data_IF_605998970548
#
_entry.id   IF_605998970548
#
_cell.length_a   1.000
_cell.length_b   1.000
_cell.length_c   1.000
_cell.angle_alpha   90.00
_cell.angle_beta   90.00
_cell.angle_gamma   90.00
#
_symmetry.space_group_name_H-M   'P 1'
#
loop_
_entity.id
_entity.type
_entity.pdbx_description
1 polymer ?
#
# COMPACT_ATOMS: atom_id res chain seq x y z
N UNK A 1 -16.67 7.57 -12.42
CA UNK A 1 -15.34 6.67 -13.43
C UNK A 1 -14.28 6.25 -12.05
N UNK A 2 -13.39 6.09 -12.06
CA UNK A 2 -12.53 5.11 -11.06
C UNK A 2 -11.91 6.06 -10.71
N UNK A 3 -11.84 6.54 -9.51
CA UNK A 3 -10.53 7.91 -9.03
C UNK A 3 -10.02 7.25 -8.07
N UNK A 4 -10.02 6.14 -7.01
CA UNK A 4 -9.03 5.43 -5.58
C UNK A 4 -7.64 5.31 -6.46
N UNK A 5 -6.94 6.06 -5.75
CA UNK A 5 -5.50 5.91 -6.14
C UNK A 5 -4.85 4.50 -5.00
N UNK A 6 -4.71 3.94 -4.63
CA UNK A 6 -4.26 2.76 -3.79
C UNK A 6 -2.77 3.00 -3.96
N UNK A 7 -2.33 2.92 -2.27
CA UNK A 7 -0.86 2.98 -1.78
C UNK A 7 -0.76 2.33 -1.02
N UNK A 8 0.08 1.27 -1.66
CA UNK A 8 0.43 -0.32 -1.05
C UNK A 8 1.61 -1.05 -0.68
N UNK A 9 2.09 -1.88 0.00
CA UNK A 9 3.45 -2.43 0.09
C UNK A 9 3.58 -2.36 1.74
N UNK A 10 4.75 -3.27 2.19
CA UNK A 10 5.03 -3.52 3.46
C UNK A 10 4.75 -2.55 4.10
N UNK A 11 4.78 -2.35 5.95
CA UNK A 11 4.96 -1.94 6.65
C UNK A 11 6.36 -0.73 6.34
N UNK A 12 6.47 0.42 6.38
CA UNK A 12 8.29 0.90 6.42
C UNK A 12 8.40 1.77 5.00
N UNK A 13 7.57 0.59 3.60
CA UNK A 13 8.30 1.01 2.55
C UNK A 13 8.10 2.53 2.62
N UNK A 14 7.31 3.17 2.69
CA UNK A 14 7.54 4.97 2.72
C UNK A 14 5.45 5.23 1.97
N UNK A 15 4.73 4.24 2.13
CA UNK A 15 3.17 4.58 2.08
C UNK A 15 2.41 5.51 2.31
N UNK A 16 2.72 6.50 3.50
CA UNK A 16 2.32 7.56 4.21
C UNK A 16 2.99 8.84 3.94
N UNK A 17 4.27 9.02 3.43
CA UNK A 17 5.04 9.59 2.92
C UNK A 17 4.78 10.03 1.54
N UNK A 18 4.58 8.75 0.52
CA UNK A 18 3.88 9.55 -0.35
C UNK A 18 2.57 10.05 -0.72
N UNK A 19 1.54 8.93 0.38
CA UNK A 19 0.23 9.53 0.34
C UNK A 19 -0.06 11.01 0.65
N UNK A 20 0.64 11.70 1.34
CA UNK A 20 0.82 12.64 2.07
C UNK A 20 1.76 13.70 1.03
N UNK A 21 2.35 13.53 0.28
CA UNK A 21 3.21 14.32 -0.96
C UNK A 21 1.98 14.43 -2.18
N UNK A 22 1.48 13.06 -2.53
CA UNK A 22 0.34 13.19 -3.66
C UNK A 22 -0.84 14.42 -3.07
N UNK A 23 -0.99 14.35 -1.93
CA UNK A 23 -2.37 15.27 -1.64
C UNK A 23 -1.92 16.46 -1.23
N UNK A 24 -0.46 17.21 -1.46
CA UNK A 24 -0.41 18.56 -1.76
C UNK A 24 -0.42 19.23 -2.53
N UNK A 25 -1.17 17.94 -3.67
CA UNK A 25 -1.66 18.33 -5.05
C UNK A 25 -3.26 18.90 -5.12
N UNK A 26 -3.77 20.05 -5.23
CA UNK A 26 -5.01 19.82 -5.70
C UNK A 26 -5.69 19.09 -6.20
N UNK A 27 -6.93 18.56 -6.22
CA UNK A 27 -7.66 17.78 -6.67
C UNK A 27 -7.43 16.41 -6.14
N UNK A 28 -6.27 16.18 -4.79
CA UNK A 28 -5.99 14.83 -4.45
C UNK A 28 -6.71 14.46 -3.39
N UNK A 29 -6.76 13.77 -2.23
CA UNK A 29 -7.54 13.64 -1.43
C UNK A 29 -7.18 12.59 -0.45
N UNK A 30 -6.49 12.98 0.64
CA UNK A 30 -6.75 11.76 1.31
C UNK A 30 -7.60 10.86 2.42
N UNK A 31 -7.47 9.59 2.20
CA UNK A 31 -8.43 8.84 3.49
C UNK A 31 -7.44 8.20 4.18
N UNK A 32 -7.62 7.63 5.18
CA UNK A 32 -6.80 7.16 5.96
C UNK A 32 -7.76 6.10 6.42
N UNK A 33 -8.15 4.85 6.06
CA UNK A 33 -8.59 3.68 6.22
C UNK A 33 -9.02 3.66 7.68
N UNK A 34 -8.66 3.57 8.49
CA UNK A 34 -9.18 3.04 9.75
C UNK A 34 -9.70 4.69 10.33
N UNK A 35 -9.27 5.45 10.38
CA UNK A 35 -10.11 7.01 10.56
C UNK A 35 -11.41 6.66 9.61
N UNK A 36 -11.72 6.52 8.46
CA UNK A 36 -12.97 6.43 7.65
C UNK A 36 -13.53 5.47 8.62
N UNK A 37 -13.34 4.04 8.92
CA UNK A 37 -13.99 3.36 9.63
C UNK A 37 -14.27 3.77 11.04
N UNK A 38 -13.77 4.47 11.61
CA UNK A 38 -14.23 4.68 12.96
C UNK A 38 -15.36 6.03 13.07
N UNK A 39 -15.04 7.22 12.21
CA UNK A 39 -15.95 8.30 12.04
C UNK A 39 -17.05 8.34 11.82
N UNK A 40 -17.04 7.13 10.52
CA UNK A 40 -18.57 6.75 10.06
C UNK A 40 -19.06 5.26 10.60
N UNK A 41 -18.65 5.06 11.79
CA UNK A 41 -18.70 3.77 12.21
C UNK A 41 -19.12 2.42 11.67
N UNK A 42 -17.93 2.72 10.67
CA UNK A 42 -18.04 1.21 9.45
C UNK A 42 -17.49 -0.01 9.79
N UNK A 43 -17.99 -0.58 11.19
CA UNK A 43 -17.39 -1.53 12.22
C UNK A 43 -18.57 -2.26 12.76
N UNK A 44 -18.46 -3.74 13.07
CA UNK A 44 -19.71 -4.59 13.09
C UNK A 44 -19.27 -4.10 15.01
N UNK A 45 -17.81 -4.19 15.51
CA UNK A 45 -17.63 -4.35 16.85
C UNK A 45 -16.20 -3.67 17.07
N UNK A 46 -15.54 -3.31 18.22
CA UNK A 46 -14.33 -3.09 18.73
C UNK A 46 -13.58 -4.54 19.56
N UNK A 47 -12.63 -5.06 18.77
CA UNK A 47 -11.70 -5.93 19.46
C UNK A 47 -11.10 -5.75 20.17
N UNK A 48 -11.21 -5.99 21.37
CA UNK A 48 -10.38 -5.43 22.92
C UNK A 48 -9.35 -5.95 22.81
N UNK A 49 -9.14 -7.29 22.43
CA UNK A 49 -7.79 -8.10 22.75
C UNK A 49 -6.76 -7.53 21.90
N UNK A 50 -6.84 -7.11 20.41
CA UNK A 50 -6.61 -7.03 19.91
C UNK A 50 -6.72 -5.30 19.00
N UNK A 51 -7.01 -4.20 20.35
CA UNK A 51 -7.43 -3.15 19.76
C UNK A 51 -7.71 -2.49 18.67
N UNK A 52 -8.62 -3.36 17.82
CA UNK A 52 -8.93 -2.82 16.84
C UNK A 52 -10.38 -2.87 16.37
N UNK A 53 -10.62 -2.36 15.35
CA UNK A 53 -12.22 -2.24 14.64
C UNK A 53 -12.90 -3.56 13.62
N UNK A 54 -13.27 -4.61 14.40
CA UNK A 54 -13.80 -5.42 13.40
C UNK A 54 -14.54 -4.87 12.51
N UNK A 55 -14.48 -4.44 10.70
CA UNK A 55 -14.64 -3.68 9.84
C UNK A 55 -16.33 -4.38 9.72
N UNK A 56 -17.07 -3.45 9.26
CA UNK A 56 -18.38 -3.92 8.44
C UNK A 56 -17.94 -3.86 6.71
N UNK A 57 -17.30 -4.83 6.75
CA UNK A 57 -16.97 -4.91 4.76
C UNK A 57 -17.92 -4.16 3.53
N UNK A 58 -19.25 -4.88 4.12
CA UNK A 58 -20.37 -4.16 2.93
C UNK A 58 -20.75 -2.86 3.32
N UNK A 59 -20.90 -2.17 4.07
CA UNK A 59 -20.91 -0.99 4.52
C UNK A 59 -19.55 -0.25 3.91
N UNK A 60 -18.49 -0.79 4.56
CA UNK A 60 -17.25 -0.38 3.82
C UNK A 60 -17.05 -0.04 2.33
N UNK A 61 -17.53 -1.06 2.03
CA UNK A 61 -17.42 -1.34 0.27
C UNK A 61 -18.55 -0.24 -0.92
N UNK A 62 -19.68 -0.14 -0.24
CA UNK A 62 -20.80 1.12 -0.40
C UNK A 62 -20.31 2.48 0.13
N UNK A 63 -19.42 3.09 1.14
CA UNK A 63 -18.81 4.07 0.96
C UNK A 63 -17.84 4.21 0.41
N UNK A 64 -16.98 3.29 0.05
CA UNK A 64 -15.72 3.59 -1.06
C UNK A 64 -16.21 3.85 -2.11
N UNK A 65 -17.20 2.76 -2.83
CA UNK A 65 -18.18 3.12 -3.82
C UNK A 65 -18.77 4.10 -4.25
N UNK A 66 -18.91 5.11 -3.39
CA UNK A 66 -19.60 6.43 -3.00
C UNK A 66 -18.25 7.50 -3.27
N UNK A 67 -17.15 7.19 -2.67
CA UNK A 67 -16.24 7.85 -2.79
C UNK A 67 -15.98 8.09 -4.16
N UNK A 68 -15.49 7.19 -5.04
CA UNK A 68 -15.07 6.71 -6.03
C UNK A 68 -15.92 7.31 -7.24
N UNK A 69 -16.89 8.10 -6.81
CA UNK A 69 -17.46 8.93 -7.93
C UNK A 69 -17.52 10.93 -7.35
N UNK A 70 -16.52 10.68 -6.20
CA UNK A 70 -16.32 12.40 -6.03
C UNK A 70 -15.47 12.83 -7.52
N UNK A 71 -15.25 13.70 -7.52
CA UNK A 71 -14.67 14.98 -8.54
C UNK A 71 -12.91 14.60 -7.96
N UNK A 72 -13.13 14.87 -7.05
CA UNK A 72 -11.42 14.77 -6.16
C UNK A 72 -10.92 13.15 -5.72
N UNK A 73 -9.56 13.22 -6.52
CA UNK A 73 -8.73 11.43 -6.59
C UNK A 73 -8.41 11.57 -5.09
N UNK A 74 -9.22 10.08 -4.71
CA UNK A 74 -8.61 9.31 -3.41
C UNK A 74 -7.47 8.92 -3.32
N UNK A 75 -7.04 8.91 -2.44
CA UNK A 75 -5.50 8.57 -2.01
C UNK A 75 -5.88 8.04 -0.75
N UNK A 76 -5.32 6.43 -1.34
CA UNK A 76 -5.53 5.66 0.02
C UNK A 76 -4.78 4.72 0.21
N UNK A 77 -3.82 4.77 1.43
CA UNK A 77 -2.79 4.35 1.96
C UNK A 77 -3.06 3.11 2.61
N UNK A 78 -2.82 2.13 2.07
CA UNK A 78 -3.39 0.72 2.90
C UNK A 78 -2.23 -0.90 2.71
N UNK A 79 -2.16 -1.29 3.73
CA UNK A 79 -1.26 -2.38 3.39
C UNK A 79 -2.09 -3.50 3.39
N UNK A 80 -3.55 -3.19 3.25
CA UNK A 80 -4.70 -4.25 2.98
C UNK A 80 -5.43 -4.10 1.78
N UNK A 81 -5.14 -4.40 0.63
CA UNK A 81 -5.97 -4.16 -0.38
C UNK A 81 -7.38 -4.91 -0.93
N UNK A 82 -8.04 -5.00 0.59
CA UNK A 82 -8.89 -5.69 0.94
C UNK A 82 -9.89 -5.81 0.46
N UNK A 83 -10.89 -7.21 0.31
CA UNK A 83 -12.40 -7.97 -0.40
C UNK A 83 -12.99 -7.07 -0.52
N UNK A 84 -13.26 -5.47 0.52
CA UNK A 84 -13.78 -4.41 0.53
C UNK A 84 -13.73 -2.95 -0.60
N UNK A 85 -12.58 -3.43 -1.41
CA UNK A 85 -12.22 -2.48 -2.77
C UNK A 85 -12.95 -2.99 -3.97
N UNK A 86 -14.49 -2.19 -4.23
CA UNK A 86 -14.74 -2.37 -5.69
C UNK A 86 -13.44 -2.46 -6.61
N UNK A 87 -13.08 -3.17 -7.30
CA UNK A 87 -12.00 -3.08 -8.55
C UNK A 87 -12.41 -1.87 -9.49
N UNK A 88 -13.43 -1.98 -10.08
CA UNK A 88 -14.50 -0.78 -10.52
C UNK A 88 -13.76 0.85 -10.37
N UNK A 89 -13.66 0.81 -8.98
CA UNK A 89 -13.76 1.83 -8.41
C UNK A 89 -12.04 2.34 -8.28
N UNK A 90 -11.20 1.37 -9.09
CA UNK A 90 -9.54 1.43 -8.45
C UNK A 90 -8.87 2.02 -9.75
N UNK A 91 -8.83 3.14 -9.69
CA UNK A 91 -7.52 3.74 -10.93
C UNK A 91 -6.70 3.29 -11.14
N UNK A 92 -5.62 2.95 -9.97
CA UNK A 92 -4.29 2.52 -10.17
C UNK A 92 -3.89 2.15 -8.35
N UNK A 93 -3.17 0.80 -8.44
CA UNK A 93 -2.68 0.94 -7.03
C UNK A 93 -0.76 1.15 -7.37
N UNK A 94 -0.56 1.55 -6.48
CA UNK A 94 0.98 2.12 -6.48
C UNK A 94 1.49 1.08 -5.26
N UNK A 95 2.59 0.04 -6.02
CA UNK A 95 3.31 -0.75 -5.11
C UNK A 95 4.58 -0.62 -4.80
N UNK A 96 4.81 -0.31 -3.47
CA UNK A 96 5.87 0.27 -3.16
C UNK A 96 6.87 -0.66 -2.57
N UNK A 97 8.00 -0.53 -2.80
CA UNK A 97 8.61 -1.62 -2.73
C UNK A 97 10.28 -1.41 -2.46
N UNK A 98 11.00 -1.79 -1.64
CA UNK A 98 12.27 -1.84 -0.45
C UNK A 98 12.66 -2.85 -0.55
N UNK A 99 14.16 -2.21 -0.79
CA UNK A 99 15.36 -3.57 -0.66
C UNK A 99 15.43 -4.09 1.38
N UNK A 100 14.65 -5.45 1.02
CA UNK A 100 14.67 -6.09 2.26
C UNK A 100 15.94 -6.05 3.72
N UNK A 101 17.03 -5.98 3.52
CA UNK A 101 18.22 -5.31 4.14
C UNK A 101 17.49 -4.08 4.93
N UNK A 102 17.29 -2.98 4.01
CA UNK A 102 16.76 -1.96 4.08
C UNK A 102 15.59 -1.12 5.26
N UNK A 103 14.75 -2.30 4.92
CA UNK A 103 13.15 -2.59 5.45
C UNK A 103 13.67 -3.28 6.71
N UNK A 104 14.17 -4.32 7.01
CA UNK A 104 13.94 -4.82 8.23
C UNK A 104 15.25 -3.64 9.12
N UNK A 105 16.27 -2.89 8.96
CA UNK A 105 16.76 -1.93 9.62
C UNK A 105 15.69 -0.47 10.27
N UNK A 106 14.91 -0.51 9.28
CA UNK A 106 13.85 0.83 9.46
C UNK A 106 12.96 0.19 10.17
N UNK A 107 12.56 -0.82 10.13
CA UNK A 107 11.24 -1.83 11.45
C UNK A 107 12.20 -2.04 12.33
N UNK A 108 13.18 -2.04 12.60
CA UNK A 108 13.98 -2.14 13.97
C UNK A 108 14.15 -0.79 14.84
N UNK A 109 14.52 0.19 13.72
CA UNK A 109 14.63 1.00 14.11
C UNK A 109 13.35 2.32 14.73
N UNK A 110 12.20 1.79 14.19
CA UNK A 110 10.72 1.72 14.65
C UNK A 110 10.65 1.03 16.14
N UNK A 111 11.59 0.56 16.64
CA UNK A 111 11.00 -0.22 18.08
C UNK A 111 10.43 -1.44 17.83
N UNK A 112 10.31 -2.02 16.60
CA UNK A 112 9.48 -3.70 16.55
C UNK A 112 10.49 -4.71 16.98
N UNK A 113 9.68 -5.57 17.27
CA UNK A 113 10.74 -6.65 17.82
C UNK A 113 11.46 -7.02 16.67
N UNK A 114 12.27 -8.33 16.89
CA UNK A 114 13.17 -8.95 15.96
C UNK A 114 12.02 -9.36 14.89
N UNK A 115 11.43 -10.38 15.65
CA UNK A 115 10.68 -11.57 14.84
C UNK A 115 9.77 -10.56 14.26
N UNK A 116 8.47 -9.38 14.37
CA UNK A 116 7.83 -8.65 13.90
C UNK A 116 8.64 -8.10 12.21
N UNK A 117 9.96 -7.25 12.67
CA UNK A 117 10.06 -6.73 11.62
C UNK A 117 10.69 -8.00 10.83
N UNK A 118 11.19 -9.34 11.04
CA UNK A 118 11.77 -10.06 10.22
C UNK A 118 10.33 -10.60 9.49
N UNK A 119 8.98 -11.11 10.01
CA UNK A 119 7.83 -11.47 9.35
C UNK A 119 7.61 -10.19 8.03
N UNK A 120 7.54 -9.00 8.38
CA UNK A 120 7.07 -8.38 7.49
C UNK A 120 8.80 -7.79 6.52
N UNK A 121 9.81 -8.35 6.61
CA UNK A 121 10.85 -8.25 5.35
C UNK A 121 10.51 -9.82 4.55
N UNK A 122 10.43 -11.01 5.12
CA UNK A 122 10.33 -11.69 4.76
C UNK A 122 8.73 -11.66 3.38
N UNK A 123 7.72 -10.94 3.90
CA UNK A 123 6.48 -10.58 3.27
C UNK A 123 6.89 -9.93 2.20
N UNK A 124 7.68 -8.75 2.17
CA UNK A 124 8.89 -8.56 1.01
C UNK A 124 9.80 -8.73 0.78
N UNK A 125 10.09 -10.08 0.47
CA UNK A 125 10.91 -11.12 -0.17
C UNK A 125 9.82 -11.79 -0.83
N UNK A 126 8.92 -12.18 -0.45
CA UNK A 126 7.64 -13.20 -1.11
C UNK A 126 7.00 -12.26 -1.85
N UNK A 127 7.00 -10.68 -2.33
CA UNK A 127 6.37 -10.34 -3.19
C UNK A 127 4.57 -10.51 -2.63
N UNK A 128 4.29 -10.86 -1.34
CA UNK A 128 3.15 -10.82 -0.80
C UNK A 128 2.51 -9.28 -1.16
N UNK A 129 2.53 -8.44 -1.30
CA UNK A 129 1.85 -6.97 -1.18
C UNK A 129 2.02 -6.89 -2.91
N UNK A 130 2.30 -7.39 -3.61
CA UNK A 130 2.55 -7.06 -5.04
C UNK A 130 1.75 -8.27 -5.83
N UNK A 131 2.05 -9.48 -5.28
CA UNK A 131 0.79 -10.98 -5.37
C UNK A 131 -0.71 -10.26 -5.39
N UNK A 132 -0.96 -9.97 -4.16
CA UNK A 132 -2.19 -9.80 -3.88
C UNK A 132 -2.64 -8.61 -4.39
N UNK A 133 -2.30 -7.51 -4.78
CA UNK A 133 -2.68 -6.39 -5.47
C UNK A 133 -2.92 -6.87 -7.21
N UNK A 134 -1.83 -7.79 -7.83
CA UNK A 134 -2.27 -8.34 -9.50
C UNK A 134 -3.59 -8.90 -8.86
N UNK A 135 -3.64 -9.78 -8.03
CA UNK A 135 -4.69 -11.04 -7.92
C UNK A 135 -6.15 -10.24 -7.91
N UNK A 136 -6.14 -9.33 -6.71
CA UNK A 136 -7.40 -8.54 -6.56
C UNK A 136 -7.98 -7.61 -7.98
N UNK A 137 -7.01 -6.83 -8.08
CA UNK A 137 -7.05 -5.69 -8.97
C UNK A 137 -6.80 -5.54 -10.92
N UNK A 138 -6.05 -7.08 -10.59
CA UNK A 138 -5.48 -7.23 -11.82
C UNK A 138 -4.23 -6.31 -12.49
N UNK A 139 -3.32 -7.22 -12.87
CA UNK A 139 -1.96 -6.44 -13.44
C UNK A 139 -2.09 -5.47 -14.21
N UNK A 140 -2.57 -5.03 -14.79
CA UNK A 140 -3.52 -3.91 -15.97
C UNK A 140 -3.81 -2.45 -14.59
N UNK A 141 -3.81 -2.64 -13.40
CA UNK A 141 -3.89 -1.85 -12.60
C UNK A 141 -3.02 -1.62 -11.02
N UNK A 142 -2.01 -2.36 -11.55
CA UNK A 142 -0.84 -2.59 -10.70
C UNK A 142 0.13 -1.66 -11.58
N UNK A 143 0.79 -0.79 -10.90
CA UNK A 143 1.96 0.10 -11.04
C UNK A 143 3.30 -0.29 -9.47
N UNK A 144 4.32 -0.97 -9.71
CA UNK A 144 5.05 -1.49 -8.76
C UNK A 144 6.28 -0.15 -8.87
N UNK A 145 6.70 0.41 -8.28
CA UNK A 145 7.66 1.29 -7.72
C UNK A 145 8.60 0.62 -6.49
N UNK A 146 9.94 0.62 -6.47
CA UNK A 146 11.25 0.44 -5.92
C UNK A 146 11.39 1.38 -5.72
N UNK A 147 11.08 1.55 -4.06
CA UNK A 147 12.07 2.88 -3.54
C UNK A 147 13.25 2.51 -2.96
N UNK A 148 13.92 1.76 -3.47
CA UNK A 148 15.60 1.82 -2.80
C UNK A 148 16.11 3.01 -3.00
N UNK A 149 16.98 3.62 -2.45
CA UNK A 149 17.83 5.02 -2.60
C UNK A 149 16.65 5.94 -3.85
N UNK A 150 15.55 5.66 -3.60
CA UNK A 150 15.27 6.99 -4.28
C UNK A 150 14.95 8.04 -3.14
N UNK A 151 14.59 9.02 -3.21
CA UNK A 151 14.41 10.76 -2.67
C UNK A 151 12.76 10.51 -2.66
N UNK A 152 12.01 10.74 -1.68
CA UNK A 152 10.73 10.98 -1.85
C UNK A 152 10.04 11.61 -2.87
N UNK A 153 11.12 12.64 -3.38
CA UNK A 153 10.45 13.49 -4.66
C UNK A 153 10.50 12.39 -5.62
N UNK A 154 11.38 12.12 -5.68
CA UNK A 154 11.96 10.63 -7.08
C UNK A 154 10.26 9.97 -7.40
N UNK A 155 10.24 8.86 -5.79
CA UNK A 155 9.10 8.14 -5.84
C UNK A 155 7.84 9.21 -6.13
N UNK A 156 7.59 10.38 -6.01
CA UNK A 156 6.63 10.88 -6.17
C UNK A 156 6.51 11.63 -7.84
N UNK A 157 7.56 11.81 -8.05
CA UNK A 157 7.37 11.81 -9.42
C UNK A 157 7.33 11.08 -10.59
N UNK A 158 7.74 9.59 -9.77
CA UNK A 158 7.53 8.78 -10.89
C UNK A 158 5.68 7.80 -10.56
N UNK A 159 5.65 8.12 -9.44
CA UNK A 159 3.77 8.19 -9.05
C UNK A 159 3.13 9.07 -10.04
N UNK A 160 3.54 10.20 -10.09
CA UNK A 160 2.60 11.00 -11.06
C UNK A 160 3.11 10.65 -12.69
N UNK A 161 4.17 10.44 -13.25
CA UNK A 161 3.89 9.56 -14.10
C UNK A 161 2.98 8.01 -14.62
N UNK A 162 3.09 7.78 -13.68
CA UNK A 162 2.28 6.49 -13.62
C UNK A 162 0.84 6.69 -13.85
N UNK A 163 0.32 7.63 -12.93
CA UNK A 163 -1.04 7.99 -12.70
C UNK A 163 -1.35 8.96 -14.16
N UNK A 164 -0.58 9.46 -15.04
CA UNK A 164 -1.21 10.50 -16.10
C UNK A 164 -1.14 9.45 -17.37
N UNK A 165 -0.27 8.44 -17.81
CA UNK A 165 0.04 7.40 -18.50
C UNK A 165 -1.38 6.75 -18.58
N UNK A 166 -1.45 6.53 -17.09
CA UNK A 166 -2.96 5.60 -17.02
C UNK A 166 -2.34 3.99 -17.95
N UNK A 167 -1.25 3.75 -17.91
CA UNK A 167 -0.78 2.32 -18.48
C UNK A 167 0.08 1.74 -17.55
N UNK A 168 0.07 0.56 -16.88
CA UNK A 168 0.81 -0.26 -16.69
C UNK A 168 2.58 -0.44 -17.66
N UNK A 169 2.99 0.91 -17.57
CA UNK A 169 4.34 0.62 -18.08
C UNK A 169 5.30 -0.92 -17.40
N UNK A 170 6.28 -1.39 -17.60
CA UNK A 170 7.19 -2.41 -17.42
C UNK A 170 7.68 -1.70 -16.21
N UNK A 171 6.91 -2.08 -14.70
CA UNK A 171 7.68 -1.65 -13.68
C UNK A 171 8.89 -2.51 -13.84
N UNK A 172 9.86 -2.33 -13.34
CA UNK A 172 11.24 -2.76 -13.20
C UNK A 172 11.27 -3.77 -11.83
N UNK A 173 10.53 -4.41 -12.75
CA UNK A 173 10.29 -5.78 -11.27
C UNK A 173 11.38 -6.73 -10.59
N UNK A 174 11.10 -5.95 -9.49
CA UNK A 174 12.41 -5.98 -8.40
C UNK A 174 12.28 -7.84 -8.12
N UNK A 175 13.33 -8.14 -8.22
CA UNK A 175 13.21 -9.98 -8.04
C UNK A 175 13.66 -10.02 -6.30
N UNK A 176 13.30 -10.16 -5.36
CA UNK A 176 14.36 -9.80 -4.37
C UNK A 176 14.18 -11.37 -4.01
N UNK A 177 13.88 -12.85 -4.07
CA UNK A 177 14.42 -13.93 -4.34
C UNK A 177 15.33 -14.17 -4.74
N UNK A 178 15.94 -13.53 -6.20
CA UNK A 178 16.60 -13.87 -6.68
C UNK A 178 18.42 -13.18 -5.76
N UNK A 179 18.11 -12.13 -5.31
CA UNK A 179 19.06 -11.91 -4.46
C UNK A 179 18.91 -11.95 -3.08
N UNK A 180 18.51 -12.54 -2.57
CA UNK A 180 18.35 -12.61 -1.51
C UNK A 180 17.58 -14.38 -0.74
N UNK A 181 18.18 -15.34 0.01
CA UNK A 181 17.81 -16.30 0.21
C UNK A 181 17.12 -16.19 1.81
N UNK A 182 15.60 -16.22 1.87
CA UNK A 182 15.42 -15.95 3.20
C UNK A 182 15.84 -16.51 4.43
N UNK A 183 16.26 -17.68 4.49
CA UNK A 183 17.19 -18.36 5.46
C UNK A 183 18.72 -17.60 6.09
N UNK A 184 19.47 -17.35 4.95
CA UNK A 184 20.34 -16.76 5.30
C UNK A 184 20.76 -15.49 5.53
N UNK A 185 19.93 -14.65 5.10
CA UNK A 185 19.38 -13.17 5.54
C UNK A 185 18.71 -13.01 6.92
N UNK A 186 17.82 -14.22 7.30
CA UNK A 186 17.25 -13.74 8.80
C UNK A 186 18.39 -14.05 9.75
N UNK A 187 19.18 -15.33 9.65
CA UNK A 187 20.47 -15.12 10.10
C UNK A 187 21.49 -14.33 10.48
N UNK A 188 21.59 -13.44 9.23
CA UNK A 188 22.28 -12.47 9.54
C UNK A 188 22.19 -11.14 10.21
N UNK A 189 20.53 -11.00 10.07
CA UNK A 189 20.06 -9.58 10.20
C UNK A 189 19.29 -10.02 12.01
#
# INVERSE_FOLDING_TARGET
MANIIIITGTPGVGKTTLAKKLCQKPGFKLIELSDLVRKERLYVRYDRARKTYVVDETSLRKRLGTLSRSSERIVLPSHLIGRFLPRASVKLALVLRLDPVILYKRLRARGWTKRKAWENTEAEILDVSLQESRLLLGPRKVFEIDTTRKSALAVYKESLRALSRGRTGKSALVNWLALYDPIELERTL
#
